data_IF_639987923033
#
_entry.id   IF_639987923033
#
_cell.length_a   1.000
_cell.length_b   1.000
_cell.length_c   1.000
_cell.angle_alpha   90.00
_cell.angle_beta   90.00
_cell.angle_gamma   90.00
#
_symmetry.space_group_name_H-M   'P 1'
#
loop_
_entity.id
_entity.type
_entity.pdbx_description
1 polymer ?
#
# COMPACT_ATOMS: atom_id res chain seq x y z
N UNK A 1 -3.54 -7.73 8.93
CA UNK A 1 -4.10 -8.38 7.57
C UNK A 1 -5.23 -8.69 7.25
N UNK A 2 -5.65 -9.68 8.55
CA UNK A 2 -7.63 -10.34 8.65
C UNK A 2 -8.25 -9.36 8.68
N UNK A 3 -7.76 -7.69 9.62
CA UNK A 3 -8.91 -7.26 9.94
C UNK A 3 -9.29 -6.65 8.28
N UNK A 4 -8.34 -5.82 7.29
CA UNK A 4 -8.53 -5.28 6.44
C UNK A 4 -9.06 -6.11 5.09
N UNK A 5 -9.26 -7.73 4.91
CA UNK A 5 -9.93 -8.65 4.32
C UNK A 5 -11.59 -8.84 4.85
N UNK A 6 -11.43 -8.55 6.06
CA UNK A 6 -13.42 -8.29 6.39
C UNK A 6 -13.45 -6.94 6.57
N UNK A 7 -12.83 -5.93 6.18
CA UNK A 7 -13.25 -4.59 5.59
C UNK A 7 -13.67 -4.49 4.19
N UNK A 8 -13.03 -5.30 3.30
CA UNK A 8 -13.47 -5.56 2.21
C UNK A 8 -14.61 -6.28 1.91
N UNK A 9 -14.42 -7.16 2.60
CA UNK A 9 -15.38 -8.11 2.40
C UNK A 9 -16.69 -7.46 2.58
N UNK A 10 -17.37 -6.97 3.92
CA UNK A 10 -18.49 -6.36 4.48
C UNK A 10 -18.76 -4.75 3.21
N UNK A 11 -17.39 -4.03 3.36
CA UNK A 11 -17.90 -3.10 1.73
C UNK A 11 -18.95 -3.95 0.62
N UNK A 12 -18.09 -5.05 -0.08
CA UNK A 12 -18.22 -6.25 -1.07
C UNK A 12 -19.60 -6.27 -0.98
N UNK A 13 -19.91 -6.79 0.51
CA UNK A 13 -21.61 -7.72 0.11
C UNK A 13 -22.64 -6.33 0.40
N UNK A 14 -21.87 -5.47 1.31
CA UNK A 14 -22.90 -4.03 1.67
C UNK A 14 -23.41 -3.72 -0.23
N UNK A 15 -22.27 -3.54 -0.82
CA UNK A 15 -22.33 -3.07 -2.45
C UNK A 15 -23.03 -4.01 -3.44
N UNK A 16 -23.09 -5.12 -2.96
CA UNK A 16 -23.91 -6.13 -3.87
C UNK A 16 -25.34 -6.12 -3.17
N UNK A 17 -25.61 -6.21 -1.89
CA UNK A 17 -26.64 -6.01 -1.23
C UNK A 17 -27.54 -4.89 -2.15
N UNK A 18 -26.45 -3.68 -2.11
CA UNK A 18 -27.35 -2.27 -2.92
C UNK A 18 -27.79 -2.47 -4.43
N UNK A 19 -26.36 -2.81 -4.70
CA UNK A 19 -26.99 -3.92 -6.30
C UNK A 19 -28.16 -4.15 -6.46
N UNK A 20 -28.51 -5.03 -5.35
CA UNK A 20 -29.50 -6.24 -5.67
C UNK A 20 -30.62 -5.11 -5.42
N UNK A 21 -30.65 -4.29 -4.70
CA UNK A 21 -32.01 -3.83 -4.18
C UNK A 21 -32.27 -2.59 -5.66
N UNK A 22 -31.30 -2.32 -5.79
CA UNK A 22 -31.42 -1.34 -7.26
C UNK A 22 -32.20 -2.31 -8.63
N UNK A 23 -31.83 -3.50 -8.51
CA UNK A 23 -32.40 -4.38 -9.00
C UNK A 23 -33.84 -4.73 -9.39
N UNK A 24 -33.95 -4.85 -8.20
CA UNK A 24 -35.11 -5.14 -7.99
C UNK A 24 -36.75 -4.18 -8.01
N UNK A 25 -36.23 -2.80 -7.84
CA UNK A 25 -36.79 -1.92 -8.02
C UNK A 25 -37.02 -1.63 -9.17
N UNK A 26 -36.53 -1.89 -10.36
CA UNK A 26 -36.79 -1.87 -11.64
C UNK A 26 -37.74 -2.56 -12.05
N UNK A 27 -37.35 -3.73 -11.40
CA UNK A 27 -38.47 -4.93 -11.74
C UNK A 27 -39.85 -5.18 -11.24
N UNK A 28 -39.77 -4.11 -10.14
CA UNK A 28 -41.60 -4.28 -9.49
C UNK A 28 -42.14 -3.34 -10.36
N UNK A 29 -41.70 -2.51 -10.94
CA UNK A 29 -42.45 -1.29 -12.02
C UNK A 29 -43.81 -1.86 -12.72
N UNK A 30 -43.76 -3.13 -13.17
CA UNK A 30 -44.69 -3.85 -14.20
C UNK A 30 -45.43 -5.25 -13.68
N UNK A 31 -46.12 -4.48 -12.83
CA UNK A 31 -47.61 -5.43 -12.84
C UNK A 31 -48.89 -3.73 -12.44
N UNK A 32 -50.40 -4.45 -12.93
CA UNK A 32 -50.88 -5.52 -13.29
C UNK A 32 -51.36 -5.18 -14.61
N UNK A 33 -51.81 -5.78 -15.53
CA UNK A 33 -53.07 -5.90 -16.59
C UNK A 33 -54.02 -4.79 -16.29
N UNK A 34 -54.56 -4.22 -17.07
CA UNK A 34 -55.82 -3.36 -17.67
C UNK A 34 -56.16 -3.18 -19.09
N UNK A 35 -57.47 -4.10 -19.60
CA UNK A 35 -57.59 -4.23 -21.03
C UNK A 35 -58.58 -2.89 -20.92
N UNK A 36 -57.70 -2.20 -21.57
CA UNK A 36 -58.75 -0.89 -22.13
C UNK A 36 -56.99 0.16 -22.07
N UNK A 37 -57.58 0.27 -23.69
CA UNK A 37 -56.21 1.41 -24.32
C UNK A 37 -55.16 1.41 -25.33
N UNK A 38 -55.05 0.28 -26.31
CA UNK A 38 -53.96 0.04 -26.80
C UNK A 38 -53.28 1.34 -27.21
N UNK A 39 -53.92 2.59 -27.49
CA UNK A 39 -53.28 3.67 -28.58
C UNK A 39 -52.53 4.69 -27.60
N UNK A 40 -52.97 4.63 -25.79
CA UNK A 40 -52.12 5.36 -24.79
C UNK A 40 -51.34 4.44 -24.41
N UNK A 41 -51.67 3.18 -24.61
CA UNK A 41 -50.44 2.27 -23.95
C UNK A 41 -48.75 2.55 -24.72
N UNK A 42 -49.20 2.80 -26.56
CA UNK A 42 -48.31 2.96 -27.31
C UNK A 42 -47.07 4.11 -27.48
N UNK A 43 -48.19 5.07 -27.11
CA UNK A 43 -47.90 6.40 -26.95
C UNK A 43 -46.45 6.71 -25.47
N UNK A 44 -47.18 5.86 -24.38
CA UNK A 44 -46.50 5.87 -23.16
C UNK A 44 -45.40 4.97 -23.40
N UNK A 45 -45.41 3.59 -24.04
CA UNK A 45 -44.42 2.35 -24.26
C UNK A 45 -43.20 3.27 -25.44
N UNK A 46 -43.37 4.49 -26.42
CA UNK A 46 -42.58 5.16 -27.05
C UNK A 46 -41.98 6.32 -26.19
N UNK A 47 -42.68 6.96 -25.46
CA UNK A 47 -42.14 7.83 -24.69
C UNK A 47 -41.23 7.52 -23.24
N UNK A 48 -41.73 6.25 -22.86
CA UNK A 48 -40.69 5.58 -21.59
C UNK A 48 -40.01 5.20 -22.47
N UNK A 49 -39.42 4.56 -23.12
CA UNK A 49 -38.26 3.79 -24.33
C UNK A 49 -37.36 5.57 -24.21
N UNK A 50 -37.61 6.73 -25.16
CA UNK A 50 -37.54 7.94 -25.10
C UNK A 50 -36.87 8.18 -23.78
N UNK A 51 -37.08 8.37 -23.20
CA UNK A 51 -36.61 8.63 -21.70
C UNK A 51 -35.74 7.84 -21.01
N UNK A 52 -36.16 6.51 -21.16
CA UNK A 52 -34.90 5.51 -20.62
C UNK A 52 -33.19 5.74 -21.35
N UNK A 53 -33.62 6.03 -23.15
CA UNK A 53 -32.69 6.39 -23.95
C UNK A 53 -31.60 7.37 -23.38
N UNK A 54 -32.62 8.38 -23.00
CA UNK A 54 -32.00 9.54 -22.71
C UNK A 54 -31.54 9.78 -21.30
N UNK A 55 -32.24 8.81 -20.51
CA UNK A 55 -31.37 8.69 -19.00
C UNK A 55 -30.06 7.75 -19.10
N UNK A 56 -29.93 6.59 -20.31
CA UNK A 56 -28.45 5.79 -20.76
C UNK A 56 -27.56 7.14 -21.00
N UNK A 57 -27.70 8.25 -21.99
CA UNK A 57 -27.03 8.84 -22.11
C UNK A 57 -26.09 9.84 -21.07
N UNK A 58 -27.43 10.00 -20.20
CA UNK A 58 -26.72 10.86 -18.91
C UNK A 58 -25.95 10.16 -18.58
N UNK A 59 -26.27 8.72 -18.08
CA UNK A 59 -25.39 8.19 -17.51
C UNK A 59 -24.06 7.47 -17.96
N UNK A 60 -23.99 7.38 -19.22
CA UNK A 60 -22.60 7.54 -19.90
C UNK A 60 -21.90 8.68 -20.04
N UNK A 61 -22.47 9.74 -20.15
CA UNK A 61 -21.77 11.08 -20.07
C UNK A 61 -20.95 11.33 -18.74
N UNK A 62 -21.59 10.91 -17.53
CA UNK A 62 -21.25 10.96 -16.06
C UNK A 62 -20.13 10.06 -16.08
N UNK A 63 -20.50 8.83 -16.16
CA UNK A 63 -19.29 7.93 -16.22
C UNK A 63 -18.24 8.35 -17.13
N UNK A 64 -18.35 9.07 -18.51
CA UNK A 64 -16.66 9.29 -18.97
C UNK A 64 -16.55 10.41 -18.32
N UNK A 65 -17.03 11.29 -17.73
CA UNK A 65 -16.27 12.37 -16.46
C UNK A 65 -15.91 11.58 -15.61
N UNK A 66 -16.31 10.79 -14.73
CA UNK A 66 -15.82 10.16 -13.53
C UNK A 66 -14.50 8.90 -13.99
N UNK A 67 -14.84 8.37 -14.97
CA UNK A 67 -13.57 8.14 -15.74
C UNK A 67 -12.30 8.76 -16.18
N UNK A 68 -12.64 9.99 -16.67
CA UNK A 68 -11.75 11.16 -16.35
C UNK A 68 -11.23 11.85 -15.72
N UNK A 69 -11.84 11.87 -14.70
CA UNK A 69 -11.46 12.15 -13.30
C UNK A 69 -10.53 11.31 -12.43
N UNK A 70 -10.81 9.80 -12.49
CA UNK A 70 -10.44 9.02 -11.45
C UNK A 70 -9.03 8.84 -12.06
N UNK A 71 -8.92 9.14 -13.71
CA UNK A 71 -7.58 8.85 -14.18
C UNK A 71 -6.77 10.31 -13.62
N UNK A 72 -7.00 11.32 -13.65
CA UNK A 72 -6.25 12.65 -13.48
C UNK A 72 -6.00 12.30 -11.84
N UNK A 73 -6.61 11.72 -10.75
CA UNK A 73 -6.18 11.13 -9.54
C UNK A 73 -5.03 10.57 -9.49
N UNK A 74 -5.34 9.12 -10.60
CA UNK A 74 -4.16 8.02 -10.23
C UNK A 74 -2.88 8.73 -11.14
N UNK A 75 -3.09 9.58 -12.26
CA UNK A 75 -1.49 10.68 -12.85
C UNK A 75 -0.37 11.53 -11.30
N UNK A 76 -2.27 11.73 -10.60
CA UNK A 76 -1.21 12.69 -9.56
C UNK A 76 -0.79 12.07 -8.34
N UNK A 77 -1.38 10.34 -8.41
CA UNK A 77 -1.07 9.34 -7.38
C UNK A 77 0.87 8.88 -7.63
N UNK A 78 0.56 7.96 -9.22
CA UNK A 78 1.63 7.87 -9.47
C UNK A 78 3.17 9.25 -9.73
N UNK A 79 2.53 10.13 -9.97
CA UNK A 79 3.65 11.40 -9.64
C UNK A 79 4.21 11.67 -8.18
N UNK A 80 2.94 11.29 -7.14
CA UNK A 80 3.59 11.23 -5.82
C UNK A 80 4.33 10.42 -5.04
N UNK A 81 4.20 8.70 -5.99
CA UNK A 81 4.89 7.99 -5.96
C UNK A 81 6.31 7.73 -6.48
N UNK A 82 6.34 8.14 -7.35
CA UNK A 82 7.86 8.77 -8.11
C UNK A 82 8.10 9.40 -7.41
N UNK A 83 7.74 10.90 -7.09
CA UNK A 83 7.99 11.72 -5.64
C UNK A 83 8.93 11.32 -4.67
N UNK A 84 7.83 9.97 -4.30
CA UNK A 84 9.03 9.44 -2.87
C UNK A 84 9.84 8.60 -3.15
N UNK A 85 9.97 7.39 -4.49
CA UNK A 85 10.92 7.16 -4.59
C UNK A 85 12.45 7.65 -4.68
N UNK A 86 11.92 9.00 -5.44
CA UNK A 86 13.68 9.86 -5.80
C UNK A 86 13.98 10.39 -4.35
N UNK A 87 12.59 11.05 -3.35
CA UNK A 87 13.29 11.16 -2.06
C UNK A 87 13.66 9.65 -1.11
N UNK A 88 13.58 9.04 -1.20
CA UNK A 88 14.12 7.33 -0.62
C UNK A 88 15.24 7.53 -1.13
N UNK A 89 15.54 7.45 -2.73
CA UNK A 89 16.96 7.65 -3.28
C UNK A 89 17.83 8.52 -2.92
N UNK A 90 17.50 9.68 -2.69
CA UNK A 90 17.98 10.67 -2.21
C UNK A 90 18.77 10.46 -0.70
N UNK A 91 17.61 9.64 -0.09
CA UNK A 91 17.88 9.71 1.59
C UNK A 91 18.76 8.61 1.57
N UNK A 92 18.41 7.48 0.60
CA UNK A 92 19.99 6.59 0.32
C UNK A 92 21.04 6.59 0.21
N UNK A 93 21.02 7.66 -0.90
CA UNK A 93 22.38 8.14 -1.44
C UNK A 93 23.31 9.35 -0.18
N UNK A 94 22.52 9.81 0.61
CA UNK A 94 22.80 10.99 1.72
C UNK A 94 23.18 9.60 3.01
N UNK A 95 22.52 8.60 3.25
CA UNK A 95 22.91 8.09 4.12
C UNK A 95 24.24 7.01 3.77
N UNK A 96 24.72 6.59 2.01
CA UNK A 96 25.37 5.59 1.84
C UNK A 96 26.65 6.60 1.93
N UNK A 97 26.37 8.11 1.79
CA UNK A 97 27.69 8.71 1.82
C UNK A 97 28.27 9.25 3.03
N UNK A 98 27.06 9.57 4.05
CA UNK A 98 26.79 9.33 5.26
C UNK A 98 27.83 8.22 5.77
N UNK A 99 27.50 6.91 5.01
CA UNK A 99 28.50 5.74 5.78
C UNK A 99 29.78 5.88 5.25
N UNK A 100 29.66 6.22 3.76
CA UNK A 100 31.13 6.49 3.13
C UNK A 100 32.08 7.44 3.78
N UNK A 101 30.72 8.70 5.10
CA UNK A 101 31.99 9.16 6.13
C UNK A 101 32.19 8.29 7.01
N UNK A 102 33.85 8.14 7.31
CA UNK A 102 34.03 6.94 7.79
C UNK A 102 33.63 7.08 9.57
N UNK A 103 32.58 6.41 9.76
CA UNK A 103 31.80 7.03 11.41
C UNK A 103 30.55 6.13 11.35
N UNK A 104 30.66 4.72 10.30
CA UNK A 104 30.17 3.17 10.97
C UNK A 104 31.28 3.44 11.32
N UNK A 105 32.19 3.59 11.88
CA UNK A 105 33.81 4.04 11.95
C UNK A 105 35.04 3.14 12.04
N UNK A 106 35.96 3.16 11.38
CA UNK A 106 36.92 2.21 10.99
C UNK A 106 37.34 1.60 12.65
N UNK A 107 37.56 2.32 13.46
CA UNK A 107 37.46 1.97 15.03
C UNK A 107 36.41 0.43 15.24
N UNK A 108 35.06 0.92 15.00
CA UNK A 108 34.48 -0.16 15.00
C UNK A 108 34.70 -1.43 14.43
N UNK A 109 34.85 -1.35 13.49
CA UNK A 109 35.52 -2.71 12.80
C UNK A 109 36.35 -3.03 13.40
N UNK A 110 37.79 -2.15 13.85
CA UNK A 110 38.99 -2.51 14.54
C UNK A 110 38.18 -3.58 15.78
N UNK A 111 37.85 -2.57 16.27
CA UNK A 111 36.74 -2.90 17.56
C UNK A 111 36.15 -4.52 17.48
N UNK A 112 35.52 -4.94 16.68
CA UNK A 112 34.77 -6.09 16.20
C UNK A 112 35.78 -7.13 16.13
N UNK A 113 37.39 -6.53 15.21
CA UNK A 113 38.28 -7.62 14.80
C UNK A 113 38.92 -7.94 16.53
N UNK A 114 39.32 -6.96 17.34
CA UNK A 114 39.67 -7.15 18.65
C UNK A 114 38.66 -7.92 19.35
N UNK A 115 37.25 -7.81 19.34
CA UNK A 115 36.50 -8.74 20.18
C UNK A 115 36.26 -10.10 19.44
N UNK A 116 36.42 -10.49 18.38
CA UNK A 116 36.87 -11.61 18.04
C UNK A 116 37.72 -12.54 18.10
N UNK A 117 38.96 -11.60 18.67
CA UNK A 117 40.14 -12.41 19.12
C UNK A 117 40.03 -12.32 20.53
N UNK A 118 38.67 -12.19 20.97
CA UNK A 118 38.70 -12.53 22.53
C UNK A 118 39.16 -11.89 23.29
N UNK A 119 39.73 -10.35 22.92
CA UNK A 119 40.17 -9.00 24.28
C UNK A 119 39.03 -8.33 25.08
N UNK A 120 39.39 -8.16 26.16
CA UNK A 120 38.67 -7.36 26.99
C UNK A 120 38.26 -6.02 26.96
N UNK A 121 36.32 -5.80 27.12
CA UNK A 121 35.71 -4.95 27.23
C UNK A 121 36.84 -3.87 27.45
N UNK A 122 36.82 -3.60 28.90
CA UNK A 122 37.86 -2.42 29.22
C UNK A 122 38.72 -2.23 27.93
N UNK A 123 39.99 -2.88 27.32
CA UNK A 123 40.93 -2.83 26.26
C UNK A 123 40.64 -2.87 25.05
N UNK A 124 39.25 -3.04 24.89
CA UNK A 124 38.62 -2.77 23.37
C UNK A 124 38.04 -1.17 23.85
N UNK A 125 37.57 -0.75 25.14
CA UNK A 125 37.41 0.92 24.69
C UNK A 125 38.20 2.05 24.67
N UNK A 126 39.34 0.83 25.66
CA UNK A 126 40.86 1.72 25.45
C UNK A 126 41.36 2.21 24.36
N UNK A 127 41.51 1.08 23.46
CA UNK A 127 42.61 0.97 22.25
C UNK A 127 41.55 1.43 21.05
N UNK A 128 40.25 1.34 21.07
CA UNK A 128 39.29 1.79 20.26
C UNK A 128 38.88 3.37 20.35
N UNK A 129 38.95 3.69 22.05
CA UNK A 129 38.39 4.86 21.60
C UNK A 129 37.26 5.38 22.27
N UNK A 130 36.24 3.69 22.19
CA UNK A 130 35.04 3.80 22.24
C UNK A 130 34.51 3.89 23.55
N UNK A 131 33.16 3.82 23.67
CA UNK A 131 32.43 3.92 25.71
C UNK A 131 32.40 2.65 26.01
N UNK A 132 33.00 2.37 27.19
CA UNK A 132 32.63 0.87 27.93
C UNK A 132 31.06 0.33 27.16
N UNK A 133 30.07 0.95 27.50
CA UNK A 133 28.95 0.44 26.78
C UNK A 133 28.64 0.26 25.42
N UNK A 134 29.57 0.95 24.60
CA UNK A 134 30.01 0.41 23.50
C UNK A 134 30.56 -0.75 23.12
N UNK A 135 31.60 -1.05 23.93
CA UNK A 135 32.72 -2.13 23.37
C UNK A 135 31.90 -3.59 24.66
N UNK A 136 30.84 -3.48 24.43
CA UNK A 136 30.38 -4.36 25.17
C UNK A 136 28.93 -5.43 24.75
N UNK A 137 28.62 -3.95 24.03
CA UNK A 137 28.06 -4.05 22.38
C UNK A 137 28.62 -5.21 21.52
N UNK A 138 29.74 -4.37 21.07
CA UNK A 138 30.79 -4.66 20.36
C UNK A 138 30.93 -6.56 20.15
N UNK A 139 31.31 -6.67 21.18
CA UNK A 139 31.53 -8.26 22.02
C UNK A 139 30.26 -9.14 22.13
N UNK A 140 29.20 -8.56 22.22
CA UNK A 140 27.73 -9.21 22.30
C UNK A 140 27.36 -9.89 20.70
N UNK A 141 27.84 -8.76 19.97
CA UNK A 141 27.75 -8.88 18.53
C UNK A 141 29.00 -10.15 17.76
N UNK A 142 30.13 -9.98 18.49
CA UNK A 142 30.71 -10.68 18.04
C UNK A 142 30.52 -12.37 18.23
N UNK A 143 30.29 -12.25 19.81
CA UNK A 143 29.35 -13.67 20.42
C UNK A 143 28.81 -14.25 19.53
N UNK A 144 27.37 -13.36 18.76
CA UNK A 144 26.62 -13.84 18.69
C UNK A 144 26.65 -14.10 16.55
N UNK A 145 27.77 -13.50 15.87
CA UNK A 145 28.25 -13.94 14.71
C UNK A 145 28.91 -14.82 14.71
N UNK A 146 30.11 -15.53 15.79
CA UNK A 146 30.58 -16.49 15.69
C UNK A 146 29.91 -17.90 15.92
N UNK A 147 28.56 -17.65 16.65
CA UNK A 147 27.96 -18.72 16.98
C UNK A 147 26.94 -19.34 15.72
N UNK A 148 26.78 -18.07 14.55
CA UNK A 148 26.16 -18.77 13.21
C UNK A 148 26.96 -19.05 12.24
N UNK A 149 27.99 -18.59 12.20
CA UNK A 149 29.22 -19.37 11.29
C UNK A 149 29.23 -20.76 11.58
N UNK A 150 29.46 -21.14 12.84
CA UNK A 150 29.59 -23.02 13.38
C UNK A 150 28.27 -23.51 13.35
N UNK A 151 27.14 -22.84 13.26
CA UNK A 151 25.76 -23.54 12.61
C UNK A 151 25.64 -24.41 11.27
N UNK A 152 26.30 -23.23 10.17
CA UNK A 152 26.45 -23.36 8.77
C UNK A 152 27.25 -24.24 8.65
N UNK A 153 28.14 -24.36 9.57
CA UNK A 153 29.08 -25.62 8.69
C UNK A 153 29.60 -26.86 9.26
N UNK A 154 27.62 -27.72 10.31
CA UNK A 154 27.39 -28.58 10.45
C UNK A 154 26.28 -29.21 10.00
#
# INVERSE_FOLDING_TARGET
MREIVWLIVVVLFLYVLYQLYRASQLDQGKTPGSAREPAATLEAADKQEGMDTFQLELEVQQLRRDVAQLRLEQDEQRRHALAMEERMGAIKSQLESALITPGTAPEYSEALVFARRGLDVDSIAERCGISVSEAELVRSLAQRGGQADEEQSR
#
